data_IF_792092072133
#
_entry.id   IF_792092072133
#
_cell.length_a   1.000
_cell.length_b   1.000
_cell.length_c   1.000
_cell.angle_alpha   90.00
_cell.angle_beta   90.00
_cell.angle_gamma   90.00
#
_symmetry.space_group_name_H-M   'P 1'
#
loop_
_entity.id
_entity.type
_entity.pdbx_description
1 polymer ?
#
# COMPACT_ATOMS: atom_id res chain seq x y z
N UNK A 1 8.24 -12.82 12.87
CA UNK A 1 7.75 -13.08 11.53
C UNK A 1 7.54 -11.49 11.78
N UNK A 2 7.36 -10.75 10.55
CA UNK A 2 7.06 -9.03 10.28
C UNK A 2 5.84 -9.50 10.12
N UNK A 3 4.90 -8.24 10.33
CA UNK A 3 3.93 -8.07 10.29
C UNK A 3 3.11 -7.96 8.85
N UNK A 4 4.15 -7.40 8.46
CA UNK A 4 4.17 -7.04 6.93
C UNK A 4 4.07 -8.41 6.11
N UNK A 5 4.81 -9.35 6.46
CA UNK A 5 4.23 -10.76 6.03
C UNK A 5 3.03 -11.77 6.24
N UNK A 6 2.55 -10.94 6.96
CA UNK A 6 0.84 -11.48 7.34
C UNK A 6 0.17 -10.68 7.00
N UNK A 7 0.23 -9.02 6.57
CA UNK A 7 -1.00 -8.29 5.74
C UNK A 7 -0.87 -9.18 4.07
N UNK A 8 -2.46 -9.02 3.98
CA UNK A 8 -3.02 -8.96 1.98
C UNK A 8 -2.47 -8.24 1.40
N UNK A 9 -1.94 -8.40 0.19
CA UNK A 9 -1.29 -7.57 -0.53
C UNK A 9 -1.46 -6.27 -0.68
N UNK A 10 -2.69 -6.00 -1.02
CA UNK A 10 -3.15 -4.77 -1.11
C UNK A 10 -3.19 -3.91 0.19
N UNK A 11 -3.33 -4.19 1.70
CA UNK A 11 -2.74 -3.58 2.67
C UNK A 11 -1.48 -3.09 2.82
N UNK A 12 -0.84 -4.14 3.02
CA UNK A 12 0.88 -4.05 2.24
C UNK A 12 1.10 -2.81 1.20
N UNK A 13 0.76 -2.79 -0.33
CA UNK A 13 0.93 -1.84 -1.17
C UNK A 13 0.01 -0.18 -0.46
N UNK A 14 -0.73 -0.38 0.42
CA UNK A 14 -1.49 0.62 0.96
C UNK A 14 -0.16 1.49 2.02
N UNK A 15 0.21 0.71 2.72
CA UNK A 15 1.20 0.99 4.01
C UNK A 15 2.45 1.26 3.19
N UNK A 16 2.93 0.89 1.92
CA UNK A 16 4.29 1.41 1.13
C UNK A 16 4.21 2.80 0.90
N UNK A 17 2.70 2.94 0.11
CA UNK A 17 2.47 4.30 -0.80
C UNK A 17 2.01 5.18 0.45
N UNK A 18 1.36 5.20 1.35
CA UNK A 18 1.18 5.62 2.40
C UNK A 18 2.45 6.74 3.39
N UNK A 19 3.20 5.69 3.72
CA UNK A 19 4.38 5.96 4.35
C UNK A 19 5.46 6.52 3.33
N UNK A 20 5.13 5.90 2.12
CA UNK A 20 6.50 6.88 0.75
C UNK A 20 5.82 8.04 0.52
N UNK A 21 4.24 8.71 0.81
CA UNK A 21 3.60 10.10 0.68
C UNK A 21 4.18 10.69 1.85
N UNK A 22 4.14 10.20 2.83
CA UNK A 22 4.59 11.01 4.31
C UNK A 22 5.86 11.77 3.56
N UNK A 23 7.04 11.09 3.11
CA UNK A 23 8.11 11.07 3.39
C UNK A 23 8.56 12.38 1.71
N UNK A 24 7.59 12.05 0.85
CA UNK A 24 7.76 12.90 0.18
C UNK A 24 6.81 14.50 0.56
N UNK A 25 6.06 14.06 1.42
CA UNK A 25 5.14 15.77 1.84
C UNK A 25 6.17 16.39 3.04
N UNK A 26 7.25 15.56 3.50
CA UNK A 26 8.42 15.95 4.49
C UNK A 26 7.98 15.48 5.86
N UNK A 27 7.03 15.02 5.83
CA UNK A 27 7.17 13.57 7.37
C UNK A 27 8.19 12.60 7.20
N UNK A 28 8.97 13.08 8.22
CA UNK A 28 10.50 12.13 7.78
C UNK A 28 10.37 11.39 9.18
N UNK A 29 10.96 10.37 9.32
CA UNK A 29 10.98 9.52 10.92
C UNK A 29 12.05 8.11 10.10
N UNK A 30 13.20 8.30 11.05
CA UNK A 30 14.02 7.05 11.10
C UNK A 30 13.17 5.52 10.45
N UNK A 31 12.00 5.59 11.52
CA UNK A 31 11.31 4.59 11.77
C UNK A 31 10.66 4.40 10.08
N UNK A 32 10.33 5.08 9.82
CA UNK A 32 9.47 4.95 8.35
C UNK A 32 10.51 4.30 7.44
N UNK A 33 11.83 4.72 7.14
CA UNK A 33 12.74 4.36 6.17
C UNK A 33 12.75 2.49 6.71
N UNK A 34 12.75 2.47 8.06
CA UNK A 34 12.83 0.72 8.69
C UNK A 34 11.51 0.20 8.01
N UNK A 35 10.17 1.04 8.52
CA UNK A 35 8.95 0.12 7.95
C UNK A 35 9.70 -0.08 6.17
N UNK A 36 9.54 0.77 5.61
CA UNK A 36 9.49 0.62 4.40
C UNK A 36 10.76 -0.80 3.75
N UNK A 37 11.71 -0.53 4.54
CA UNK A 37 12.64 -2.11 4.20
C UNK A 37 12.05 -3.09 4.31
N UNK A 38 10.85 -3.14 5.61
CA UNK A 38 10.24 -4.34 6.20
C UNK A 38 8.98 -4.54 5.26
N UNK A 39 8.31 -3.67 4.44
CA UNK A 39 7.50 -3.67 3.51
C UNK A 39 8.26 -4.53 1.97
N UNK A 40 9.35 -4.38 1.63
CA UNK A 40 10.19 -4.37 0.45
C UNK A 40 10.91 -5.75 0.93
N UNK A 41 10.94 -6.18 2.16
CA UNK A 41 11.32 -7.54 2.32
C UNK A 41 10.36 -8.49 1.94
N UNK A 42 9.14 -8.19 2.86
CA UNK A 42 7.75 -9.07 3.07
C UNK A 42 7.23 -9.24 1.28
N UNK A 43 7.55 -8.01 0.82
CA UNK A 43 6.78 -7.85 -0.80
C UNK A 43 8.01 -8.87 -1.89
N UNK A 44 9.31 -8.52 -1.45
CA UNK A 44 10.26 -9.69 -1.83
C UNK A 44 10.26 -11.04 -2.12
N UNK A 45 9.77 -11.72 -0.58
CA UNK A 45 9.12 -13.11 -0.34
C UNK A 45 7.73 -13.77 -1.51
N UNK A 46 7.37 -12.71 -1.87
CA UNK A 46 6.07 -12.48 -2.85
C UNK A 46 6.25 -12.61 -4.01
N UNK A 47 7.40 -12.51 -4.58
CA UNK A 47 7.97 -12.11 -5.64
C UNK A 47 6.95 -10.92 -6.14
N UNK A 48 7.06 -9.91 -5.25
CA UNK A 48 6.54 -8.68 -5.77
C UNK A 48 7.37 -7.41 -6.11
N UNK A 49 7.52 -6.62 -6.80
CA UNK A 49 8.08 -5.72 -7.16
C UNK A 49 7.40 -4.20 -6.76
N UNK A 50 8.26 -2.92 -6.62
CA UNK A 50 7.28 -1.63 -5.98
C UNK A 50 6.63 -1.43 -7.20
N UNK A 51 6.61 -1.34 -8.10
CA UNK A 51 5.58 -1.32 -9.06
C UNK A 51 4.41 -2.28 -9.30
N UNK A 52 4.65 -3.40 -8.79
CA UNK A 52 3.75 -4.03 -8.24
C UNK A 52 3.06 -3.81 -7.09
N UNK A 53 3.32 -2.97 -6.02
CA UNK A 53 2.98 -2.20 -5.30
C UNK A 53 1.58 -1.03 -5.44
N UNK A 54 2.35 -0.94 -6.06
CA UNK A 54 1.54 0.94 -6.92
C UNK A 54 0.87 0.52 -7.49
N UNK A 55 0.43 -0.49 -8.55
CA UNK A 55 -0.44 -0.90 -9.55
C UNK A 55 -1.74 -1.76 -8.24
N UNK A 56 -1.03 -2.49 -7.26
CA UNK A 56 -2.37 -3.45 -6.24
C UNK A 56 -3.16 -1.94 -5.71
N UNK A 57 -2.24 -1.19 -4.83
CA UNK A 57 -2.55 0.11 -4.52
C UNK A 57 -3.67 0.89 -4.91
N UNK A 58 -3.03 1.47 -6.61
CA UNK A 58 -4.20 2.09 -7.25
C UNK A 58 -5.84 1.21 -8.16
N UNK A 59 -5.72 -0.23 -8.03
CA UNK A 59 -6.71 -1.31 -8.29
C UNK A 59 -7.65 -0.98 -6.94
N UNK A 60 -6.67 -1.10 -5.92
CA UNK A 60 -7.79 -0.83 -4.51
C UNK A 60 -8.28 0.29 -4.59
N UNK A 61 -7.89 1.80 -4.81
CA UNK A 61 -8.21 2.93 -4.87
C UNK A 61 -9.58 2.91 -5.94
N UNK A 62 -9.57 2.20 -7.14
CA UNK A 62 -10.54 2.60 -8.16
C UNK A 62 -11.55 1.34 -7.91
N UNK A 63 -11.18 0.49 -7.69
CA UNK A 63 -12.34 -0.96 -6.94
C UNK A 63 -13.59 0.10 -5.97
N UNK A 64 -12.86 0.66 -5.28
CA UNK A 64 -13.30 2.23 -3.87
C UNK A 64 -13.93 2.86 -4.50
N UNK A 65 -13.71 3.66 -5.83
CA UNK A 65 -14.81 4.77 -6.44
C UNK A 65 -15.37 3.88 -7.52
N UNK A 66 -15.59 2.62 -7.99
CA UNK A 66 -16.73 1.81 -8.62
C UNK A 66 -17.44 1.84 -7.54
N UNK A 67 -17.22 1.17 -5.95
CA UNK A 67 -17.87 1.01 -5.77
C UNK A 67 -18.92 2.02 -4.92
N UNK A 68 -18.59 3.18 -4.56
CA UNK A 68 -19.38 4.15 -4.28
C UNK A 68 -19.82 5.02 -5.42
N UNK A 69 -19.27 4.89 -6.53
CA UNK A 69 -20.43 5.92 -7.62
C UNK A 69 -21.39 4.61 -7.94
N UNK A 70 -21.50 3.34 -7.89
CA UNK A 70 -22.53 2.35 -7.74
C UNK A 70 -23.60 2.60 -6.39
N UNK A 71 -23.18 3.10 -5.54
CA UNK A 71 -24.08 3.11 -4.42
C UNK A 71 -25.14 4.31 -4.76
N UNK A 72 -24.51 5.68 -5.23
CA UNK A 72 -25.36 6.65 -5.67
C UNK A 72 -26.55 6.59 -6.85
N UNK A 73 -26.25 5.31 -7.51
CA UNK A 73 -27.44 5.33 -8.19
C UNK A 73 -28.62 4.69 -7.04
N UNK A 74 -28.96 4.38 -6.33
CA UNK A 74 -30.13 3.90 -6.19
C UNK A 74 -30.49 4.47 -4.65
N UNK A 75 -30.59 5.28 -4.63
CA UNK A 75 -31.17 6.94 -4.08
C UNK A 75 -31.82 7.77 -4.70
#
# INVERSE_FOLDING_TARGET
MSLYEQLLDHLLAGFFIEINKNIQTGILSAAMYHEITLIQMAAKKRNLSESDLEDLYKESVESQYKTIGSVEKFF
#
